data_IF_748093813648
#
_entry.id   IF_748093813648
#
_cell.length_a   1.000
_cell.length_b   1.000
_cell.length_c   1.000
_cell.angle_alpha   90.00
_cell.angle_beta   90.00
_cell.angle_gamma   90.00
#
_symmetry.space_group_name_H-M   'P 1'
#
loop_
_entity.id
_entity.type
_entity.pdbx_description
1 polymer ?
#
# COMPACT_ATOMS: atom_id res chain seq x y z
N UNK A 1 -2.15 22.37 38.77
CA UNK A 1 -0.66 21.89 37.32
C UNK A 1 -1.21 23.01 36.49
N UNK A 2 0.21 23.15 35.88
CA UNK A 2 0.44 24.12 34.81
C UNK A 2 0.40 23.56 33.67
N UNK A 3 0.04 24.53 32.69
CA UNK A 3 -0.90 23.84 31.40
C UNK A 3 0.93 23.44 30.66
N UNK A 4 1.50 24.26 30.78
CA UNK A 4 3.08 23.80 30.41
C UNK A 4 3.39 22.07 30.73
N UNK A 5 2.97 21.92 31.88
CA UNK A 5 3.68 20.12 32.69
C UNK A 5 2.45 19.75 32.31
N UNK A 6 1.09 19.77 31.95
CA UNK A 6 0.22 19.26 31.45
C UNK A 6 0.66 18.87 29.91
N UNK A 7 0.67 19.49 29.00
CA UNK A 7 1.28 19.62 27.56
C UNK A 7 2.57 18.35 27.60
N UNK A 8 3.23 19.24 28.31
CA UNK A 8 4.76 17.66 28.48
C UNK A 8 4.24 16.54 28.70
N UNK A 9 2.87 16.10 29.84
CA UNK A 9 2.91 14.91 30.25
C UNK A 9 2.18 14.28 28.81
N UNK A 10 1.52 14.80 28.19
CA UNK A 10 0.67 14.73 27.26
C UNK A 10 1.12 13.93 25.60
N UNK A 11 2.45 15.20 25.49
CA UNK A 11 3.46 14.90 24.50
C UNK A 11 4.32 13.56 24.99
N UNK A 12 5.00 13.30 26.22
CA UNK A 12 5.07 12.03 26.71
C UNK A 12 4.67 10.52 26.41
N UNK A 13 2.95 11.26 26.79
CA UNK A 13 2.11 9.95 26.62
C UNK A 13 2.11 9.58 25.02
N UNK A 14 1.83 10.61 24.41
CA UNK A 14 1.66 10.39 23.22
C UNK A 14 2.92 9.62 22.17
N UNK A 15 4.41 9.81 22.63
CA UNK A 15 5.22 9.87 22.15
C UNK A 15 4.93 7.68 22.73
N UNK A 16 4.72 7.87 23.62
CA UNK A 16 4.83 6.45 24.26
C UNK A 16 4.28 5.30 23.68
N UNK A 17 2.98 5.61 23.54
CA UNK A 17 1.41 5.04 22.51
C UNK A 17 2.10 4.68 20.77
N UNK A 18 2.71 5.87 20.90
CA UNK A 18 3.29 5.67 19.23
C UNK A 18 4.59 4.34 19.14
N UNK A 19 5.25 4.51 20.48
CA UNK A 19 6.28 3.41 19.89
C UNK A 19 5.86 2.64 20.65
N UNK A 20 4.61 1.85 21.43
CA UNK A 20 4.37 0.59 21.87
C UNK A 20 3.26 0.20 20.49
N UNK A 21 2.69 1.41 19.69
CA UNK A 21 2.11 0.66 18.61
C UNK A 21 2.83 0.34 17.58
N UNK A 22 4.23 0.98 17.72
CA UNK A 22 5.29 0.38 16.71
C UNK A 22 5.60 -0.93 16.98
N UNK A 23 5.64 -0.80 17.97
CA UNK A 23 6.95 -2.58 18.53
C UNK A 23 5.35 -3.78 18.64
N UNK A 24 3.96 -3.06 18.96
CA UNK A 24 2.95 -4.01 18.43
C UNK A 24 2.51 -4.39 17.45
N UNK A 25 3.22 -3.54 16.06
CA UNK A 25 2.61 -3.56 14.56
C UNK A 25 3.95 -4.70 13.91
N UNK A 26 5.51 -4.54 14.82
CA UNK A 26 6.47 -5.53 14.63
C UNK A 26 5.90 -6.84 13.84
N UNK A 27 6.37 -7.78 12.73
CA UNK A 27 5.70 -8.70 12.49
C UNK A 27 4.16 -8.79 11.51
N UNK A 28 3.34 -7.49 12.04
CA UNK A 28 2.42 -7.09 11.04
C UNK A 28 2.31 -6.39 9.77
N UNK A 29 1.85 -6.79 8.92
CA UNK A 29 1.81 -6.00 7.43
C UNK A 29 1.24 -4.83 7.09
N UNK A 30 1.97 -3.61 7.85
CA UNK A 30 0.70 -2.56 8.11
C UNK A 30 0.91 -1.49 6.91
N UNK A 31 0.24 -0.98 5.67
CA UNK A 31 -0.06 0.15 4.91
C UNK A 31 0.27 1.46 5.52
N UNK A 32 1.68 1.76 4.60
CA UNK A 32 1.74 3.13 5.43
C UNK A 32 1.50 4.29 4.54
N UNK A 33 1.72 5.75 5.14
CA UNK A 33 1.03 6.84 4.49
C UNK A 33 1.84 6.84 2.93
N UNK A 34 2.81 6.60 2.78
CA UNK A 34 4.05 6.90 1.95
C UNK A 34 3.68 5.89 0.74
N UNK A 35 3.77 6.23 -0.69
CA UNK A 35 3.97 5.37 -1.54
C UNK A 35 5.66 4.44 -1.39
N UNK A 36 5.76 3.68 -1.69
CA UNK A 36 6.71 2.64 -1.43
C UNK A 36 7.04 1.32 -2.16
N UNK A 37 7.89 1.22 -2.89
CA UNK A 37 8.50 0.05 -3.16
C UNK A 37 9.93 -0.67 -2.53
N UNK A 38 9.64 -1.84 -2.34
CA UNK A 38 10.65 -2.21 -1.62
C UNK A 38 11.27 -3.96 -2.16
N UNK A 39 12.64 -4.16 -2.26
CA UNK A 39 12.54 -5.26 -2.70
C UNK A 39 14.14 -5.67 -1.59
N UNK A 40 13.67 -6.82 -1.46
CA UNK A 40 15.08 -7.47 -0.08
C UNK A 40 15.01 -8.64 -0.22
N UNK A 41 16.53 -9.42 -0.06
CA UNK A 41 17.39 -11.14 -0.53
C UNK A 41 17.13 -11.33 0.86
N UNK A 42 16.79 -12.63 0.81
CA UNK A 42 17.19 -13.36 1.95
C UNK A 42 17.39 -15.13 1.24
N UNK A 43 18.41 -15.94 1.81
CA UNK A 43 18.67 -17.21 1.91
C UNK A 43 18.13 -18.13 2.57
N UNK A 44 17.23 -18.66 2.64
CA UNK A 44 16.72 -19.64 3.60
C UNK A 44 16.68 -20.97 2.78
N UNK A 45 17.74 -21.55 2.85
CA UNK A 45 18.49 -22.97 1.66
C UNK A 45 17.88 -22.93 0.45
N UNK A 46 17.47 -21.66 -0.28
CA UNK A 46 17.05 -21.42 -1.39
C UNK A 46 16.80 -19.41 -1.01
N UNK A 47 17.57 -18.90 -2.36
CA UNK A 47 17.11 -17.48 -2.69
C UNK A 47 15.77 -17.67 -2.67
N UNK A 48 15.55 -16.26 -1.72
CA UNK A 48 14.46 -15.69 -1.81
C UNK A 48 14.41 -14.28 -2.60
N UNK A 49 13.26 -13.45 -2.88
CA UNK A 49 13.38 -12.47 -2.83
C UNK A 49 12.07 -11.64 -2.51
N UNK A 50 12.30 -11.27 -1.19
CA UNK A 50 10.77 -10.38 -1.06
C UNK A 50 10.78 -8.80 -1.16
N UNK A 51 9.49 -8.58 -1.50
CA UNK A 51 9.09 -7.41 -2.64
C UNK A 51 7.56 -7.11 -1.96
N UNK A 52 7.93 -5.74 -1.50
CA UNK A 52 6.48 -5.48 -1.49
C UNK A 52 6.46 -3.98 -1.95
N UNK A 53 5.06 -3.60 -2.18
CA UNK A 53 4.62 -2.08 -2.55
C UNK A 53 3.65 -1.48 -1.76
N UNK A 54 3.21 -0.56 -1.13
CA UNK A 54 2.30 -0.02 -0.69
C UNK A 54 2.01 1.30 -1.40
N UNK A 55 0.86 1.08 -2.02
CA UNK A 55 0.36 2.49 -2.56
C UNK A 55 -1.44 2.14 -1.88
N UNK A 56 -1.94 3.84 -2.42
CA UNK A 56 -3.80 3.66 -2.51
C UNK A 56 -3.58 2.62 -3.09
N UNK A 57 -5.73 2.19 -2.42
CA UNK A 57 -5.77 1.38 -3.35
C UNK A 57 -7.02 1.51 -4.94
N UNK A 58 -6.85 1.12 -6.03
CA UNK A 58 -7.32 1.15 -6.99
C UNK A 58 -7.99 -0.11 -7.59
N UNK A 59 -9.54 0.21 -8.50
CA UNK A 59 -10.06 -1.31 -8.81
C UNK A 59 -9.12 -2.20 -9.28
N UNK A 60 -7.95 -1.79 -10.04
CA UNK A 60 -7.06 -2.17 -11.35
C UNK A 60 -5.72 -3.07 -10.57
N UNK A 61 -5.81 -2.48 -9.41
CA UNK A 61 -4.28 -2.38 -8.85
C UNK A 61 -3.57 -4.40 -8.57
N UNK A 62 -4.81 -5.05 -8.12
CA UNK A 62 -4.28 -6.37 -8.13
C UNK A 62 -4.42 -7.00 -9.31
N UNK A 63 -5.18 -6.70 -9.97
CA UNK A 63 -4.73 -7.59 -11.63
C UNK A 63 -3.18 -7.01 -12.49
N UNK A 64 -2.72 -5.67 -12.07
CA UNK A 64 -2.30 -5.07 -12.48
C UNK A 64 -0.36 -5.80 -11.68
N UNK A 65 -0.63 -6.03 -10.63
CA UNK A 65 0.30 -6.70 -9.72
C UNK A 65 0.49 -7.64 -10.35
N UNK A 66 -0.86 -8.45 -10.49
CA UNK A 66 -0.68 -9.86 -10.37
C UNK A 66 0.14 -10.28 -12.38
N UNK A 67 -0.27 -9.69 -13.21
CA UNK A 67 0.17 -9.51 -14.20
C UNK A 67 1.78 -9.35 -14.19
N UNK A 68 1.85 -8.24 -13.81
CA UNK A 68 2.83 -8.08 -12.91
C UNK A 68 4.21 -8.94 -12.70
N UNK A 69 3.21 -9.87 -11.83
CA UNK A 69 4.53 -10.38 -11.32
C UNK A 69 4.44 -11.68 -12.09
N UNK A 70 3.21 -12.23 -12.45
CA UNK A 70 3.56 -13.35 -13.69
C UNK A 70 4.45 -13.16 -14.80
N UNK A 71 4.38 -12.15 -15.63
CA UNK A 71 5.58 -11.80 -16.45
C UNK A 71 7.19 -12.01 -15.63
N UNK A 72 7.79 -12.06 -14.35
CA UNK A 72 8.99 -12.13 -14.18
C UNK A 72 9.20 -13.67 -13.86
N UNK A 73 10.79 -13.70 -14.37
CA UNK A 73 11.02 -15.31 -14.58
C UNK A 73 11.03 -15.76 -12.95
N UNK A 74 10.33 -15.77 -12.33
CA UNK A 74 10.20 -16.13 -10.67
C UNK A 74 8.66 -16.66 -10.49
N UNK A 75 9.07 -17.53 -9.47
CA UNK A 75 7.72 -18.03 -8.85
C UNK A 75 7.39 -17.62 -7.66
N UNK A 76 5.68 -17.30 -7.59
CA UNK A 76 5.78 -16.79 -6.13
C UNK A 76 5.35 -17.70 -5.12
N UNK A 77 6.30 -18.01 -4.08
CA UNK A 77 5.70 -18.60 -3.06
C UNK A 77 4.89 -18.54 -2.00
N UNK A 78 4.50 -17.13 -1.53
CA UNK A 78 3.64 -16.65 -0.88
C UNK A 78 3.37 -14.65 -1.39
N UNK A 79 2.12 -14.54 -1.34
CA UNK A 79 1.67 -13.36 -1.54
C UNK A 79 0.53 -12.73 -0.23
N UNK A 80 0.70 -11.65 0.55
CA UNK A 80 0.25 -11.42 1.24
C UNK A 80 -0.70 -10.20 1.08
N UNK A 81 -1.62 -9.68 1.85
CA UNK A 81 -2.36 -8.47 1.23
C UNK A 81 -2.74 -7.73 2.57
N UNK A 82 -2.50 -6.41 2.88
CA UNK A 82 -3.15 -5.73 4.07
C UNK A 82 -3.46 -4.31 3.40
N UNK A 83 -4.69 -4.24 3.82
CA UNK A 83 -5.50 -2.80 3.69
C UNK A 83 -5.74 -2.15 5.10
N UNK A 84 -5.69 -0.75 4.53
CA UNK A 84 -6.19 0.27 6.09
C UNK A 84 -6.51 1.18 5.43
N UNK A 85 -7.62 1.54 5.86
CA UNK A 85 -8.78 2.51 5.29
C UNK A 85 -8.77 2.59 3.45
N UNK A 86 -7.89 3.45 2.78
CA UNK A 86 -7.53 3.33 1.28
C UNK A 86 -6.60 2.94 0.59
N UNK A 87 -5.37 2.85 1.68
CA UNK A 87 -4.12 2.03 1.15
C UNK A 87 -3.82 0.73 1.77
N UNK A 88 -3.08 0.33 0.36
CA UNK A 88 -2.70 -1.05 0.73
C UNK A 88 -1.41 -1.41 0.67
N UNK A 89 -0.80 -2.51 1.45
CA UNK A 89 0.44 -2.87 1.29
C UNK A 89 0.23 -4.24 0.82
N UNK A 90 1.09 -4.77 -0.36
CA UNK A 90 1.23 -6.16 -1.02
C UNK A 90 2.14 -6.58 -0.94
N UNK A 91 3.12 -7.62 -0.50
CA UNK A 91 3.79 -8.03 -0.17
C UNK A 91 4.40 -9.72 -0.14
N UNK A 92 4.85 -9.65 -1.44
CA UNK A 92 5.06 -11.01 -2.43
C UNK A 92 6.41 -11.63 -1.74
N UNK A 93 6.65 -12.89 -1.75
CA UNK A 93 7.97 -13.97 -1.39
C UNK A 93 8.16 -14.34 -2.87
N UNK A 94 9.26 -14.18 -3.63
CA UNK A 94 9.54 -15.03 -5.49
C UNK A 94 10.71 -16.11 -4.78
N UNK A 95 10.57 -16.65 -5.77
CA UNK A 95 11.91 -17.63 -5.89
C UNK A 95 12.46 -18.13 -7.32
N UNK A 96 13.35 -18.34 -7.59
CA UNK A 96 13.91 -18.23 -9.21
C UNK A 96 13.14 -20.04 -9.67
N UNK A 97 12.36 -19.45 -10.69
CA UNK A 97 11.94 -20.84 -10.88
C UNK A 97 12.74 -21.96 -11.94
N UNK A 98 14.22 -21.29 -12.17
CA UNK A 98 15.51 -22.25 -12.98
C UNK A 98 16.56 -22.43 -12.18
N UNK A 99 17.02 -23.61 -11.41
CA UNK A 99 18.14 -24.36 -10.88
C UNK A 99 18.79 -23.22 -9.91
N UNK A 100 18.67 -24.03 -8.88
CA UNK A 100 19.47 -24.22 -7.97
C UNK A 100 20.99 -23.54 -7.82
N UNK A 101 21.66 -23.91 -9.32
CA UNK A 101 23.38 -23.67 -9.54
C UNK A 101 23.11 -21.87 -10.19
N UNK A 102 22.66 -21.25 -10.89
CA UNK A 102 22.57 -20.56 -11.70
C UNK A 102 22.89 -18.85 -10.78
N UNK A 103 23.00 -18.70 -9.07
CA UNK A 103 22.55 -18.03 -8.49
C UNK A 103 23.70 -17.57 -7.10
N UNK A 104 24.93 -18.53 -7.75
CA UNK A 104 25.81 -17.94 -7.01
C UNK A 104 26.28 -16.41 -7.35
N UNK A 105 26.03 -16.05 -8.58
CA UNK A 105 26.67 -14.88 -9.17
C UNK A 105 26.26 -12.99 -8.73
N UNK A 106 26.63 -12.36 -7.77
CA UNK A 106 26.07 -11.56 -7.39
C UNK A 106 25.15 -10.70 -8.44
N UNK A 107 25.60 -10.42 -9.35
CA UNK A 107 25.35 -9.66 -10.26
C UNK A 107 24.09 -10.35 -11.38
N UNK A 108 23.75 -11.59 -11.29
CA UNK A 108 22.33 -12.29 -11.64
C UNK A 108 21.05 -11.51 -10.69
N UNK A 109 21.89 -11.86 -9.44
CA UNK A 109 20.92 -11.43 -8.09
C UNK A 109 20.64 -10.01 -7.93
N UNK A 110 21.50 -9.32 -8.42
CA UNK A 110 21.25 -7.68 -8.51
C UNK A 110 20.40 -7.27 -9.60
N UNK A 111 20.79 -8.03 -10.80
CA UNK A 111 19.56 -7.86 -11.94
C UNK A 111 18.09 -8.03 -11.73
N UNK A 112 17.67 -9.41 -11.21
CA UNK A 112 16.33 -9.80 -10.40
C UNK A 112 15.84 -8.59 -9.78
N UNK A 113 16.89 -8.45 -8.77
CA UNK A 113 16.34 -7.23 -7.78
C UNK A 113 15.80 -6.18 -8.44
N UNK A 114 16.63 -5.79 -9.39
CA UNK A 114 16.14 -4.54 -9.93
C UNK A 114 15.29 -4.50 -10.87
N UNK A 115 15.12 -5.70 -11.21
CA UNK A 115 14.16 -6.11 -12.32
C UNK A 115 12.56 -6.03 -11.69
N UNK A 116 12.42 -7.26 -10.97
CA UNK A 116 11.47 -6.69 -9.42
C UNK A 116 11.02 -5.40 -9.13
N UNK A 117 11.94 -4.49 -8.67
CA UNK A 117 11.69 -2.92 -8.17
C UNK A 117 10.82 -2.17 -9.35
N UNK A 118 12.02 -2.19 -10.66
CA UNK A 118 10.93 -1.56 -11.81
C UNK A 118 9.56 -2.14 -12.21
N UNK A 119 9.58 -3.75 -11.93
CA UNK A 119 8.26 -3.87 -12.75
C UNK A 119 6.68 -3.06 -11.53
N UNK A 120 7.69 -3.43 -10.42
CA UNK A 120 6.57 -2.73 -9.18
C UNK A 120 6.30 -1.58 -9.25
N UNK A 121 7.28 -0.49 -9.17
CA UNK A 121 7.00 0.48 -9.77
C UNK A 121 6.85 1.56 -10.90
N UNK A 122 6.71 0.38 -12.13
CA UNK A 122 5.99 0.76 -13.18
C UNK A 122 4.45 0.89 -13.01
N UNK A 123 3.80 -0.28 -11.89
CA UNK A 123 2.21 -0.99 -11.23
C UNK A 123 2.29 0.56 -10.92
N UNK A 124 2.90 0.93 -9.94
CA UNK A 124 2.78 2.60 -9.00
C UNK A 124 2.46 3.36 -9.84
N UNK A 125 3.21 3.99 -10.77
CA UNK A 125 3.29 4.88 -11.37
C UNK A 125 2.11 4.98 -12.39
N UNK A 126 1.46 4.01 -13.32
CA UNK A 126 0.59 3.68 -14.18
C UNK A 126 -0.71 4.26 -13.18
N UNK A 127 -0.92 3.62 -11.64
CA UNK A 127 -1.89 4.53 -10.84
C UNK A 127 -1.64 5.71 -11.29
N UNK A 128 -0.85 6.63 -11.05
CA UNK A 128 -0.62 8.06 -11.09
C UNK A 128 -1.21 8.92 -12.70
N UNK A 129 -0.42 7.84 -13.55
CA UNK A 129 -1.03 8.39 -14.72
C UNK A 129 -2.58 7.80 -15.21
N UNK A 130 -3.35 7.51 -14.36
CA UNK A 130 -4.88 7.62 -14.89
C UNK A 130 -5.67 9.29 -14.63
N UNK A 131 -6.01 9.98 -15.68
CA UNK A 131 -6.84 10.74 -15.16
C UNK A 131 -8.39 10.53 -14.53
N UNK A 132 -8.62 9.17 -14.62
CA UNK A 132 -10.08 9.28 -13.71
C UNK A 132 -9.66 8.96 -12.34
N UNK A 133 -8.19 8.68 -11.85
CA UNK A 133 -8.33 8.71 -10.35
C UNK A 133 -7.61 10.32 -9.95
N UNK A 134 -8.45 11.22 -10.09
CA UNK A 134 -8.49 12.23 -9.59
C UNK A 134 -8.96 12.09 -7.67
N UNK A 135 -8.30 12.36 -6.54
CA UNK A 135 -9.26 12.00 -5.74
C UNK A 135 -10.21 12.90 -5.69
N UNK A 136 -10.98 12.84 -6.32
CA UNK A 136 -12.43 13.54 -5.91
C UNK A 136 -12.72 13.70 -4.33
N UNK A 137 -12.37 14.65 -4.11
CA UNK A 137 -12.69 15.40 -2.84
C UNK A 137 -14.17 15.16 -3.18
N UNK A 138 -14.87 14.04 -2.49
CA UNK A 138 -16.20 13.63 -1.78
C UNK A 138 -16.73 14.61 -1.98
N UNK A 139 -17.08 15.96 -2.50
CA UNK A 139 -18.01 16.57 -2.60
C UNK A 139 -18.64 15.45 -1.96
N UNK A 140 -19.35 15.34 -0.92
CA UNK A 140 -20.66 15.13 -0.76
C UNK A 140 -21.65 15.59 -1.71
N UNK A 141 -22.06 14.48 -2.39
CA UNK A 141 -23.22 14.97 -3.03
C UNK A 141 -23.68 16.02 -2.14
N UNK A 142 -24.48 17.28 -2.73
CA UNK A 142 -24.72 17.95 -1.38
C UNK A 142 -26.19 17.23 -1.24
N UNK A 143 -26.16 17.05 0.06
CA UNK A 143 -27.42 16.43 0.39
C UNK A 143 -28.48 17.54 -0.18
N UNK A 144 -29.16 16.87 -0.96
CA UNK A 144 -30.06 17.39 -1.66
C UNK A 144 -31.25 17.85 -0.91
N UNK A 145 -30.62 19.55 -0.87
CA UNK A 145 -31.45 20.56 -0.16
C UNK A 145 -32.97 19.78 0.16
N UNK A 146 -33.26 19.01 0.80
CA UNK A 146 -34.87 18.77 1.21
C UNK A 146 -35.40 20.04 0.59
N UNK A 147 -35.50 20.55 -0.47
CA UNK A 147 -36.58 21.17 -0.88
C UNK A 147 -37.67 21.43 -0.36
N UNK A 148 -37.93 22.56 0.84
CA UNK A 148 -39.41 22.02 1.43
C UNK A 148 -40.26 21.73 0.38
N UNK A 149 -40.95 20.64 0.79
CA UNK A 149 -41.72 20.64 -0.06
C UNK A 149 -43.31 21.61 0.54
N UNK A 150 -43.25 22.37 -0.16
CA UNK A 150 -43.93 23.83 -0.29
C UNK A 150 -44.89 23.22 -1.24
N UNK A 151 -45.52 22.86 -0.78
CA UNK A 151 -46.98 22.79 -1.56
C UNK A 151 -47.23 23.90 -1.60
N UNK A 152 -47.51 24.66 -2.65
CA UNK A 152 -48.17 25.70 -2.99
C UNK A 152 -49.60 25.32 -3.42
N UNK A 153 -49.30 24.81 -3.04
CA UNK A 153 -51.09 24.47 -2.81
C UNK A 153 -52.03 25.20 -2.09
N UNK A 154 -51.19 26.41 -2.21
CA UNK A 154 -51.91 27.49 -1.31
C UNK A 154 -52.60 27.82 -2.56
N UNK A 155 -52.56 27.83 -3.44
CA UNK A 155 -53.83 28.44 -4.73
C UNK A 155 -54.73 28.02 -4.07
N UNK A 156 -55.41 28.47 -4.12
CA UNK A 156 -56.69 27.90 -4.30
C UNK A 156 -57.26 29.34 -4.32
N UNK A 157 -57.38 29.25 -4.45
CA UNK A 157 -58.62 29.56 -5.16
C UNK A 157 -58.94 29.90 -5.79
#
# INVERSE_FOLDING_TARGET
MDKATLLAAVISQVKEHKKNALEACKGLLVPMDDDEVKVETYFDGTLHFKASICCDYRPELLSDLRNAIDALPLKTVSAEISTLGSRLKNEFVLTNRRNKNALDDAGAIQLLTNSIHQTLTSVLEKGSASPEYSPRTTTLPNKRRRVPFFDSSSSSS
#
